data_IF_323217199496
#
_entry.id   IF_323217199496
#
_cell.length_a   1.000
_cell.length_b   1.000
_cell.length_c   1.000
_cell.angle_alpha   90.00
_cell.angle_beta   90.00
_cell.angle_gamma   90.00
#
_symmetry.space_group_name_H-M   'P 1'
#
loop_
_entity.id
_entity.type
_entity.pdbx_description
1 polymer ?
#
# COMPACT_ATOMS: atom_id res chain seq x y z
N UNK A 1 6.59 18.24 -21.16
CA UNK A 1 5.46 17.53 -20.52
C UNK A 1 5.88 16.30 -19.80
N UNK A 2 6.02 15.96 -18.20
CA UNK A 2 6.90 15.40 -17.76
C UNK A 2 5.87 14.10 -17.73
N UNK A 3 5.91 13.35 -18.71
CA UNK A 3 5.21 11.44 -19.06
C UNK A 3 6.00 10.50 -18.36
N UNK A 4 7.16 11.08 -18.48
CA UNK A 4 7.97 9.64 -17.63
C UNK A 4 7.79 9.89 -16.30
N UNK A 5 8.01 11.39 -15.74
CA UNK A 5 7.72 11.47 -14.41
C UNK A 5 6.37 10.90 -13.43
N UNK A 6 5.26 11.26 -13.93
CA UNK A 6 4.14 10.78 -13.89
C UNK A 6 3.47 9.24 -14.05
N UNK A 7 4.59 8.28 -15.07
CA UNK A 7 4.04 6.91 -15.16
C UNK A 7 5.27 6.77 -14.28
N UNK A 8 6.28 7.30 -13.54
CA UNK A 8 7.58 6.78 -12.62
C UNK A 8 6.85 6.67 -11.18
N UNK A 9 6.11 7.82 -10.84
CA UNK A 9 5.03 7.92 -9.73
C UNK A 9 4.10 7.20 -9.66
N UNK A 10 3.15 7.24 -10.92
CA UNK A 10 2.09 5.62 -10.59
C UNK A 10 2.75 4.69 -10.30
N UNK A 11 4.21 3.69 -10.73
CA UNK A 11 4.53 2.98 -10.91
C UNK A 11 5.22 2.97 -9.35
N UNK A 12 5.63 3.73 -9.06
CA UNK A 12 5.94 3.94 -7.39
C UNK A 12 4.50 3.69 -6.43
N UNK A 13 3.68 4.34 -6.46
CA UNK A 13 2.78 4.53 -6.09
C UNK A 13 2.24 2.86 -5.63
N UNK A 14 2.02 2.15 -6.91
CA UNK A 14 1.34 1.33 -6.69
C UNK A 14 2.57 0.27 -5.80
N UNK A 15 3.71 0.02 -6.28
CA UNK A 15 4.48 -0.16 -5.87
C UNK A 15 5.01 -0.47 -4.31
N UNK A 16 4.52 0.77 -3.78
CA UNK A 16 4.76 1.11 -2.23
C UNK A 16 3.59 0.95 -1.39
N UNK A 17 2.63 0.99 -1.91
CA UNK A 17 1.19 0.24 -1.66
C UNK A 17 1.30 -1.05 -1.28
N UNK A 18 1.71 -1.76 -2.36
CA UNK A 18 1.93 -3.20 -2.51
C UNK A 18 2.72 -3.93 -1.42
N UNK A 19 4.45 -3.40 -1.37
CA UNK A 19 5.36 -3.22 -0.58
C UNK A 19 4.70 -2.70 1.32
N UNK A 20 3.74 -1.76 1.39
CA UNK A 20 3.25 -1.52 2.77
C UNK A 20 2.55 -2.82 3.26
N UNK A 21 1.10 -3.61 2.06
CA UNK A 21 0.69 -4.32 2.30
C UNK A 21 1.21 -5.85 2.91
N UNK A 22 2.68 -6.01 1.84
CA UNK A 22 3.31 -7.18 2.61
C UNK A 22 4.25 -6.69 3.77
N UNK A 23 4.00 -5.47 4.06
CA UNK A 23 4.86 -5.51 5.81
C UNK A 23 3.64 -6.26 6.13
N UNK A 24 1.83 -5.63 6.35
CA UNK A 24 1.62 -5.99 7.17
C UNK A 24 0.94 -7.01 7.08
N UNK A 25 1.03 -7.81 5.83
CA UNK A 25 1.00 -9.26 5.93
C UNK A 25 1.65 -10.38 6.67
N UNK A 26 2.75 -9.66 6.74
CA UNK A 26 4.34 -10.14 7.59
C UNK A 26 5.10 -10.82 6.03
N UNK A 27 4.84 -10.86 4.62
CA UNK A 27 5.53 -10.98 3.34
C UNK A 27 7.13 -10.26 3.39
N UNK A 28 7.82 -11.01 2.97
CA UNK A 28 8.85 -9.97 2.82
C UNK A 28 8.64 -8.82 1.17
N UNK A 29 8.80 -7.88 2.00
CA UNK A 29 8.38 -6.90 0.91
C UNK A 29 9.27 -7.04 -0.57
N UNK A 30 10.33 -7.77 -1.40
CA UNK A 30 10.88 -7.39 -2.29
C UNK A 30 10.04 -8.73 -2.98
N UNK A 31 9.13 -9.53 -2.60
CA UNK A 31 8.20 -10.42 -3.51
C UNK A 31 7.32 -9.67 -4.43
N UNK A 32 6.41 -8.40 -3.45
CA UNK A 32 5.20 -7.67 -4.00
C UNK A 32 4.18 -8.37 -4.43
N UNK A 33 4.43 -9.36 -3.63
CA UNK A 33 3.19 -10.33 -3.54
C UNK A 33 1.92 -10.41 -2.65
N UNK A 34 0.85 -10.33 -2.77
CA UNK A 34 -0.25 -10.21 -2.28
C UNK A 34 -1.27 -11.41 -2.53
N UNK A 35 -2.01 -12.16 -1.67
CA UNK A 35 -2.88 -12.96 -1.42
C UNK A 35 -4.57 -13.14 -0.98
N UNK A 36 -5.50 -13.13 -1.03
CA UNK A 36 -6.99 -12.87 -1.12
C UNK A 36 -7.01 -13.23 0.65
N UNK A 37 -6.22 -14.09 1.51
CA UNK A 37 -6.07 -13.84 2.74
C UNK A 37 -5.48 -13.35 3.43
N UNK A 38 -4.41 -12.69 2.80
CA UNK A 38 -3.82 -11.29 3.68
C UNK A 38 -4.59 -10.13 3.52
N UNK A 39 -5.50 -10.05 2.64
CA UNK A 39 -6.71 -8.65 2.98
C UNK A 39 -7.48 -9.09 4.59
N UNK A 40 -7.48 -10.28 5.29
CA UNK A 40 -8.27 -10.42 6.97
C UNK A 40 -6.75 -9.63 7.80
N UNK A 41 -6.01 -10.06 7.40
CA UNK A 41 -4.66 -9.31 8.33
C UNK A 41 -4.17 -7.69 8.13
N UNK A 42 -4.49 -6.97 6.94
CA UNK A 42 -4.60 -5.85 6.44
C UNK A 42 -5.65 -5.12 6.95
N UNK A 43 -6.79 -5.51 6.60
CA UNK A 43 -8.24 -5.25 7.31
C UNK A 43 -8.41 -5.01 8.73
N UNK A 44 -8.06 -6.14 9.52
CA UNK A 44 -8.00 -6.22 10.78
C UNK A 44 -6.95 -5.01 11.18
N UNK A 45 -5.52 -5.19 10.84
CA UNK A 45 -4.85 -3.83 10.82
C UNK A 45 -5.67 -2.67 11.13
N UNK A 46 -6.01 -2.08 9.84
CA UNK A 46 -7.26 -0.65 10.18
C UNK A 46 -8.22 -0.94 10.77
N UNK A 47 -9.17 -1.54 11.09
CA UNK A 47 -10.39 -1.79 11.55
C UNK A 47 -11.00 -0.88 11.31
N UNK A 48 -11.89 -0.38 12.05
CA UNK A 48 -12.76 0.83 12.17
C UNK A 48 -12.48 2.33 12.10
N UNK A 49 -10.95 2.08 11.51
CA UNK A 49 -9.84 3.60 11.73
C UNK A 49 -10.76 4.40 10.81
N UNK A 50 -10.82 5.88 11.53
CA UNK A 50 -10.91 6.78 10.17
C UNK A 50 -9.93 7.41 9.51
N UNK A 51 -9.73 7.91 8.63
CA UNK A 51 -9.70 7.97 7.29
C UNK A 51 -7.84 8.98 7.65
N UNK A 52 -8.18 9.79 8.76
CA UNK A 52 -6.84 10.10 9.92
C UNK A 52 -6.00 9.55 10.58
N UNK A 53 -7.01 8.45 11.35
CA UNK A 53 -6.11 7.14 11.72
C UNK A 53 -5.30 6.40 11.10
N UNK A 54 -6.26 6.13 10.12
CA UNK A 54 -5.55 5.17 9.02
C UNK A 54 -3.92 5.73 8.57
N UNK A 55 -4.23 6.74 7.83
CA UNK A 55 -2.98 7.83 7.39
C UNK A 55 -1.73 7.99 8.28
N UNK A 56 -2.46 7.91 9.73
CA UNK A 56 -1.10 8.16 10.84
C UNK A 56 -0.80 6.72 10.42
N UNK A 57 -0.97 6.04 10.60
CA UNK A 57 -0.64 4.51 10.62
C UNK A 57 0.18 4.13 9.17
N UNK A 58 -0.51 4.70 8.11
CA UNK A 58 0.67 4.46 6.60
C UNK A 58 1.93 5.09 6.54
N UNK A 59 1.60 6.66 7.53
CA UNK A 59 3.37 7.14 7.24
C UNK A 59 4.15 6.63 8.31
N UNK A 60 3.61 5.86 9.42
CA UNK A 60 4.70 5.52 9.95
C UNK A 60 5.13 3.95 9.72
N UNK A 61 4.08 2.95 8.64
CA UNK A 61 4.87 1.95 7.64
C UNK A 61 5.65 2.67 6.56
N UNK A 62 5.68 3.53 6.12
CA UNK A 62 6.46 4.31 4.90
C UNK A 62 7.60 4.60 5.74
N UNK A 63 7.75 5.26 7.28
CA UNK A 63 8.69 5.44 7.98
C UNK A 63 9.80 4.71 7.81
N UNK A 64 8.85 3.56 8.68
CA UNK A 64 9.42 2.33 8.48
C UNK A 64 10.60 1.48 7.51
N UNK A 65 9.85 1.54 6.30
CA UNK A 65 10.29 0.90 4.99
C UNK A 65 11.84 1.79 4.70
N UNK A 66 11.48 3.13 4.64
CA UNK A 66 12.69 4.37 4.19
C UNK A 66 13.60 4.28 5.34
N UNK A 67 13.30 4.09 6.31
CA UNK A 67 14.74 3.86 8.08
C UNK A 67 15.23 2.66 7.71
N UNK A 68 14.41 1.65 7.41
CA UNK A 68 15.21 -0.10 6.87
C UNK A 68 15.91 0.28 5.95
N UNK A 69 15.25 0.22 4.39
CA UNK A 69 15.96 0.13 3.09
C UNK A 69 16.86 1.49 2.51
N UNK A 70 16.96 2.67 3.20
CA UNK A 70 17.10 3.98 2.38
C UNK A 70 17.70 4.90 4.16
N UNK A 71 18.10 4.59 4.87
CA UNK A 71 18.48 5.02 6.22
C UNK A 71 19.46 6.78 6.02
N UNK A 72 19.79 7.05 4.50
CA UNK A 72 20.34 8.22 4.41
C UNK A 72 19.29 9.11 3.37
N UNK A 73 18.20 8.68 2.83
CA UNK A 73 17.39 9.64 1.87
C UNK A 73 16.06 10.02 2.40
N UNK A 74 16.18 11.10 3.26
CA UNK A 74 15.35 11.77 4.30
C UNK A 74 14.16 12.58 3.42
N UNK A 75 14.61 13.02 1.69
CA UNK A 75 13.90 13.24 0.95
C UNK A 75 12.93 12.78 0.15
N UNK A 76 13.26 11.74 -0.06
CA UNK A 76 12.73 10.24 -0.24
C UNK A 76 11.67 9.70 0.22
N UNK A 77 11.85 9.67 1.71
CA UNK A 77 10.99 9.99 2.88
C UNK A 77 10.22 10.75 2.91
N UNK A 78 10.21 12.13 2.90
CA UNK A 78 8.89 12.92 2.64
C UNK A 78 8.23 13.14 1.59
N UNK A 79 9.21 12.78 0.38
CA UNK A 79 8.61 12.55 -0.63
C UNK A 79 7.38 11.75 -0.82
N UNK A 80 7.61 10.36 -0.38
CA UNK A 80 6.37 8.83 -0.44
C UNK A 80 5.62 9.93 0.90
N UNK A 81 5.93 10.27 2.11
CA UNK A 81 4.83 10.45 2.97
C UNK A 81 3.58 11.59 2.14
N UNK A 82 4.04 11.74 1.16
CA UNK A 82 3.13 12.67 0.69
C UNK A 82 1.82 12.00 0.21
N UNK A 83 1.68 10.70 -0.01
CA UNK A 83 0.51 9.75 -1.18
C UNK A 83 -0.06 8.91 0.65
N UNK A 84 0.21 9.19 1.47
CA UNK A 84 -0.34 8.69 2.82
C UNK A 84 -1.52 9.02 3.02
N UNK A 85 -2.49 9.98 2.77
CA UNK A 85 -3.67 10.30 2.13
C UNK A 85 -4.39 9.26 1.43
N UNK A 86 -4.20 9.39 -0.29
CA UNK A 86 -4.92 8.95 -1.08
C UNK A 86 -5.01 7.54 -0.44
N UNK A 87 -3.42 6.59 0.27
CA UNK A 87 -3.71 5.30 0.19
C UNK A 87 -4.99 5.17 1.47
N UNK A 88 -4.74 6.12 2.53
CA UNK A 88 -5.87 5.91 4.11
C UNK A 88 -7.08 6.10 2.79
N UNK A 89 -7.47 6.65 2.24
CA UNK A 89 -8.74 6.81 1.59
C UNK A 89 -9.19 5.59 1.22
N UNK A 90 -8.17 5.10 0.07
CA UNK A 90 -8.39 4.08 -0.54
C UNK A 90 -8.30 2.48 0.11
N UNK A 91 -7.75 2.20 1.06
CA UNK A 91 -8.28 1.52 2.20
C UNK A 91 -9.52 1.43 2.77
N UNK A 92 -9.57 2.61 3.88
CA UNK A 92 -10.75 2.56 4.37
C UNK A 92 -12.08 2.11 3.71
N UNK A 93 -12.30 3.06 2.50
CA UNK A 93 -13.17 2.84 1.43
C UNK A 93 -13.03 1.25 0.89
N UNK A 94 -11.88 -0.03 0.70
CA UNK A 94 -11.92 -1.05 0.21
C UNK A 94 -12.10 -1.57 1.81
N UNK A 95 -12.19 -1.48 2.48
CA UNK A 95 -12.83 -2.07 3.77
C UNK A 95 -14.31 -2.12 3.60
N UNK A 96 -14.64 -0.45 3.60
CA UNK A 96 -16.30 -0.31 3.83
C UNK A 96 -16.89 -0.37 2.93
N UNK A 97 -16.10 -1.47 1.71
CA UNK A 97 -17.23 -1.56 0.76
C UNK A 97 -16.76 -3.28 0.27
N UNK A 98 -16.09 -4.15 1.53
CA UNK A 98 -15.29 -5.40 0.84
C UNK A 98 -14.53 -5.40 -0.32
N UNK A 99 -14.44 -4.66 -0.78
CA UNK A 99 -13.23 -4.03 -1.70
C UNK A 99 -11.50 -4.10 -1.74
N UNK A 100 -11.57 -4.77 -0.54
CA UNK A 100 -10.15 -4.27 -0.31
C UNK A 100 -8.85 -5.04 -1.13
N UNK A 101 -9.32 -6.11 -1.60
CA UNK A 101 -8.38 -6.65 -2.67
C UNK A 101 -8.37 -6.03 -3.89
N UNK A 102 -9.03 -4.99 -3.92
CA UNK A 102 -8.93 -4.06 -5.37
C UNK A 102 -8.30 -2.91 -5.33
N UNK A 103 -7.60 -2.78 -4.18
CA UNK A 103 -7.35 -1.40 -3.73
C UNK A 103 -5.80 -1.66 -3.97
N UNK A 104 -5.29 -3.38 -3.80
CA UNK A 104 -3.88 -3.63 -4.05
C UNK A 104 -3.64 -4.67 -5.26
N UNK A 105 -4.47 -4.49 -6.56
CA UNK A 105 -4.35 -4.66 -7.51
C UNK A 105 -4.75 -6.12 -7.57
N UNK A 106 -5.35 -6.83 -6.64
CA UNK A 106 -5.49 -8.15 -6.18
C UNK A 106 -6.83 -8.32 -7.22
N UNK A 107 -6.49 -8.56 -8.74
CA UNK A 107 -7.68 -8.99 -9.48
C UNK A 107 -7.58 -10.74 -8.99
N UNK A 108 -8.84 -11.42 -9.38
CA UNK A 108 -9.13 -12.15 -10.00
C UNK A 108 -8.46 -12.72 -11.25
N UNK A 109 -7.00 -13.18 -11.08
CA UNK A 109 -6.71 -14.40 -12.33
C UNK A 109 -7.76 -15.57 -12.62
N UNK A 110 -9.03 -15.11 -13.09
CA UNK A 110 -9.54 -16.11 -13.54
C UNK A 110 -8.71 -17.13 -14.69
N UNK A 111 -7.73 -17.96 -14.34
CA UNK A 111 -7.38 -18.95 -14.80
C UNK A 111 -8.46 -19.55 -14.96
N UNK A 112 -9.21 -19.32 -16.57
CA UNK A 112 -10.09 -19.95 -17.39
C UNK A 112 -9.58 -21.49 -17.04
N UNK A 113 -10.69 -22.11 -16.21
CA UNK A 113 -10.28 -24.12 -16.31
C UNK A 113 -11.13 -24.48 -17.61
N UNK A 114 -10.49 -24.21 -18.87
CA UNK A 114 -10.60 -25.14 -19.88
C UNK A 114 -9.84 -26.23 -20.01
#
# INVERSE_FOLDING_TARGET
PDYKNLFLDNISNAVLLTGIGCILAGKPVGMLELQKNDMELIGSFFGDASEEKAEEKIRMLISKLFRSGFPENAELEEYFLTTSKEYAVRIVNGIKNNALAGVFDLTDITIGMS
#
